data_IF_881446895242
#
_entry.id   IF_881446895242
#
_cell.length_a   1.000
_cell.length_b   1.000
_cell.length_c   1.000
_cell.angle_alpha   90.00
_cell.angle_beta   90.00
_cell.angle_gamma   90.00
#
_symmetry.space_group_name_H-M   'P 1'
#
loop_
_entity.id
_entity.type
_entity.pdbx_description
1 polymer ?
#
# COMPACT_ATOMS: atom_id res chain seq x y z
N UNK A 1 7.09 -23.60 -19.26
CA UNK A 1 7.82 -22.48 -19.37
C UNK A 1 7.07 -21.12 -19.08
N UNK A 2 5.81 -20.99 -19.78
CA UNK A 2 4.90 -19.55 -19.28
C UNK A 2 4.18 -19.80 -17.71
N UNK A 3 4.60 -20.79 -16.88
CA UNK A 3 4.19 -20.63 -15.88
C UNK A 3 5.19 -20.68 -14.78
N UNK A 4 6.84 -20.70 -14.89
CA UNK A 4 7.87 -19.80 -14.62
C UNK A 4 7.92 -18.85 -15.00
N UNK A 5 7.41 -17.86 -16.31
CA UNK A 5 7.56 -16.71 -16.14
C UNK A 5 6.49 -15.94 -15.59
N UNK A 6 5.64 -16.46 -15.53
CA UNK A 6 4.83 -15.72 -14.30
C UNK A 6 4.84 -15.77 -12.80
N UNK A 7 5.68 -17.13 -12.60
CA UNK A 7 6.18 -17.06 -10.84
C UNK A 7 7.28 -15.76 -10.60
N UNK A 8 8.32 -15.74 -11.92
CA UNK A 8 8.95 -14.99 -11.79
C UNK A 8 8.51 -13.50 -11.81
N UNK A 9 7.35 -13.07 -12.30
CA UNK A 9 7.15 -11.55 -12.37
C UNK A 9 6.47 -11.43 -11.60
N UNK A 10 5.03 -12.11 -10.67
CA UNK A 10 4.81 -12.27 -9.48
C UNK A 10 6.24 -11.91 -8.57
N UNK A 11 6.60 -12.97 -8.84
CA UNK A 11 8.19 -12.65 -7.81
C UNK A 11 8.41 -11.37 -7.73
N UNK A 12 9.22 -10.95 -8.90
CA UNK A 12 9.16 -9.34 -9.03
C UNK A 12 8.46 -8.05 -8.75
N UNK A 13 7.52 -8.19 -8.83
CA UNK A 13 5.85 -7.20 -8.21
C UNK A 13 6.02 -7.89 -6.55
N UNK A 14 5.55 -8.64 -6.03
CA UNK A 14 5.50 -8.62 -4.62
C UNK A 14 7.03 -8.43 -3.86
N UNK A 15 8.43 -8.67 -4.11
CA UNK A 15 9.43 -8.37 -3.91
C UNK A 15 9.88 -6.65 -3.64
N UNK A 16 8.84 -5.93 -4.89
CA UNK A 16 9.52 -5.06 -4.38
C UNK A 16 8.38 -3.71 -3.98
N UNK A 17 7.12 -4.35 -3.87
CA UNK A 17 6.26 -4.12 -3.12
C UNK A 17 6.43 -4.04 -1.49
N UNK A 18 7.06 -5.37 -0.95
CA UNK A 18 7.14 -5.89 0.19
C UNK A 18 8.47 -5.20 0.79
N UNK A 19 9.18 -4.65 -0.07
CA UNK A 19 10.83 -3.77 0.42
C UNK A 19 10.19 -2.78 0.52
N UNK A 20 9.07 -1.86 -0.53
CA UNK A 20 8.90 -0.49 -0.45
C UNK A 20 7.55 -0.41 0.74
N UNK A 21 6.92 -1.10 1.45
CA UNK A 21 6.26 -1.17 2.32
C UNK A 21 6.67 -1.37 3.46
N UNK A 22 7.83 -2.13 3.76
CA UNK A 22 8.83 -2.27 5.05
C UNK A 22 9.50 -1.15 4.92
N UNK A 23 10.02 -0.70 4.72
CA UNK A 23 10.88 0.38 4.17
C UNK A 23 10.40 1.67 4.84
N UNK A 24 8.86 2.21 4.68
CA UNK A 24 8.21 3.08 5.58
C UNK A 24 8.35 2.53 6.99
N UNK A 25 8.03 1.21 7.80
CA UNK A 25 7.90 1.21 9.12
C UNK A 25 9.27 1.40 9.80
N UNK A 26 9.85 0.69 9.03
CA UNK A 26 11.48 -0.13 9.79
C UNK A 26 12.52 0.28 9.02
N UNK A 27 13.83 0.33 9.58
CA UNK A 27 14.99 0.94 8.67
C UNK A 27 15.24 -0.07 7.86
N UNK A 28 15.74 -0.10 6.41
CA UNK A 28 16.21 -1.33 5.62
C UNK A 28 17.39 -1.87 5.88
N UNK A 29 16.95 -3.25 5.80
CA UNK A 29 18.26 -4.21 6.29
C UNK A 29 18.29 -4.50 7.82
N UNK A 30 17.75 -3.68 8.50
CA UNK A 30 17.84 -3.78 10.03
C UNK A 30 17.04 -5.58 10.12
N UNK A 31 17.38 -5.37 11.81
CA UNK A 31 17.19 -7.17 11.89
C UNK A 31 15.36 -6.63 12.53
N UNK A 32 14.62 -5.66 12.57
CA UNK A 32 13.20 -5.38 12.79
C UNK A 32 12.90 -5.24 11.15
N UNK A 33 13.60 -5.13 10.08
CA UNK A 33 13.23 -5.34 8.78
C UNK A 33 12.55 -6.55 8.51
N UNK A 34 13.66 -7.36 8.52
CA UNK A 34 13.68 -8.68 8.71
C UNK A 34 12.45 -9.79 9.63
N UNK A 35 12.28 -9.32 10.24
CA UNK A 35 10.91 -9.71 11.16
C UNK A 35 8.95 -9.28 10.49
N UNK A 36 9.58 -7.75 10.20
CA UNK A 36 8.17 -7.56 9.45
C UNK A 36 8.11 -8.12 8.47
N UNK A 37 8.99 -8.40 7.48
CA UNK A 37 9.20 -9.07 6.31
C UNK A 37 8.34 -10.15 6.59
N UNK A 38 8.95 -11.10 7.64
CA UNK A 38 8.40 -12.46 8.01
C UNK A 38 7.00 -12.45 8.46
N UNK A 39 6.74 -11.34 8.92
CA UNK A 39 4.98 -11.31 9.46
C UNK A 39 4.66 -10.62 8.77
N UNK A 40 4.77 -10.07 7.49
CA UNK A 40 3.78 -9.70 5.98
C UNK A 40 3.68 -11.33 5.10
N UNK A 41 5.21 -11.82 5.07
CA UNK A 41 4.74 -12.79 4.17
C UNK A 41 3.67 -14.14 5.23
N UNK A 42 3.98 -14.10 6.34
CA UNK A 42 3.01 -15.38 7.23
C UNK A 42 1.33 -14.43 6.97
N UNK A 43 1.24 -13.53 7.11
CA UNK A 43 -0.21 -12.71 6.45
C UNK A 43 -0.54 -13.10 5.53
N UNK A 44 0.27 -12.78 4.56
CA UNK A 44 0.21 -13.18 3.03
C UNK A 44 -0.35 -14.66 2.76
N UNK A 45 0.16 -15.22 3.22
CA UNK A 45 -0.23 -16.87 3.91
C UNK A 45 -1.46 -17.06 4.07
N UNK A 46 -1.93 -16.53 5.45
CA UNK A 46 -3.14 -16.45 6.31
C UNK A 46 -4.19 -16.34 4.88
N UNK A 47 -4.08 -15.17 4.64
CA UNK A 47 -4.89 -14.35 3.64
C UNK A 47 -5.18 -15.46 1.99
N UNK A 48 -4.40 -15.91 1.85
CA UNK A 48 -4.11 -17.28 0.70
C UNK A 48 -5.42 -18.09 0.38
N UNK A 49 -5.83 -18.44 1.94
CA UNK A 49 -6.66 -19.60 2.04
C UNK A 49 -8.21 -18.91 2.29
N UNK A 50 -8.15 -16.99 2.00
CA UNK A 50 -9.38 -16.57 1.36
C UNK A 50 -9.63 -16.60 -0.13
N UNK A 51 -10.82 -16.99 -0.44
CA UNK A 51 -11.33 -17.13 -1.77
C UNK A 51 -10.97 -15.98 -2.68
N UNK A 52 -10.82 -16.00 -3.92
CA UNK A 52 -9.83 -14.78 -4.54
C UNK A 52 -10.62 -14.01 -4.84
N UNK A 53 -11.68 -13.96 -5.22
CA UNK A 53 -12.82 -13.07 -5.66
C UNK A 53 -13.76 -12.07 -4.59
N UNK A 54 -13.64 -12.93 -3.16
CA UNK A 54 -13.77 -12.44 -1.88
C UNK A 54 -12.87 -11.49 -1.50
N UNK A 55 -11.60 -11.69 -1.21
CA UNK A 55 -10.43 -11.24 -1.00
C UNK A 55 -10.40 -9.88 -2.00
N UNK A 56 -10.21 -9.79 -2.65
CA UNK A 56 -10.58 -8.85 -3.90
C UNK A 56 -11.48 -7.77 -4.09
N UNK A 57 -13.00 -8.64 -3.64
CA UNK A 57 -13.83 -7.42 -3.13
C UNK A 57 -14.09 -6.70 -2.20
N UNK A 58 -13.68 -7.15 -0.96
CA UNK A 58 -13.12 -6.66 -0.05
C UNK A 58 -11.96 -5.57 0.03
N UNK A 59 -11.11 -5.85 -0.69
CA UNK A 59 -9.72 -5.21 -0.84
C UNK A 59 -9.99 -3.67 -1.72
N UNK A 60 -10.87 -4.34 -3.05
CA UNK A 60 -10.81 -3.23 -3.77
C UNK A 60 -12.03 -2.08 -2.93
N UNK A 61 -12.87 -2.71 -2.27
CA UNK A 61 -13.92 -1.86 -1.45
C UNK A 61 -12.89 -1.06 -0.39
N UNK A 62 -12.61 -1.47 0.20
CA UNK A 62 -11.97 -0.88 1.26
C UNK A 62 -10.83 0.11 0.51
N UNK A 63 -10.17 0.01 -0.26
CA UNK A 63 -8.75 0.77 -0.93
C UNK A 63 -10.07 2.35 -1.44
N UNK A 64 -11.03 1.67 -2.44
CA UNK A 64 -11.79 3.11 -2.79
C UNK A 64 -12.18 3.63 -1.97
N UNK A 65 -12.91 3.13 -0.48
CA UNK A 65 -13.47 4.55 0.20
C UNK A 65 -12.21 5.11 0.43
N UNK A 66 -10.86 4.82 1.20
CA UNK A 66 -9.61 5.09 1.50
C UNK A 66 -9.07 5.81 0.35
N UNK A 67 -9.04 5.91 -0.67
CA UNK A 67 -8.42 6.52 -1.53
C UNK A 67 -9.83 7.92 -1.90
N UNK A 68 -10.75 7.35 -1.66
CA UNK A 68 -11.86 9.28 -1.92
C UNK A 68 -11.50 9.84 -0.62
N UNK A 69 -11.19 9.36 0.40
CA UNK A 69 -10.86 10.16 1.94
C UNK A 69 -10.00 10.99 1.41
N UNK A 70 -8.79 10.40 1.05
CA UNK A 70 -7.89 10.62 1.06
C UNK A 70 -7.47 12.03 -0.23
N UNK A 71 -8.21 11.81 -1.03
CA UNK A 71 -8.57 12.79 -2.64
C UNK A 71 -9.46 14.03 -1.54
N UNK A 72 -10.33 14.02 -0.61
CA UNK A 72 -11.35 14.77 -0.25
C UNK A 72 -10.30 15.47 0.52
N UNK A 73 -9.31 15.21 1.47
CA UNK A 73 -8.38 15.52 2.34
C UNK A 73 -7.81 16.58 1.79
N UNK A 74 -7.05 15.84 0.64
CA UNK A 74 -6.10 16.93 -0.35
C UNK A 74 -6.77 17.79 -0.89
N UNK A 75 -8.14 17.93 -1.42
CA UNK A 75 -8.57 18.92 -2.37
C UNK A 75 -9.10 20.04 -0.66
N UNK A 76 -9.35 19.61 0.16
CA UNK A 76 -10.01 20.58 1.36
C UNK A 76 -8.31 21.09 1.62
N UNK A 77 -7.42 20.44 2.32
CA UNK A 77 -5.89 21.47 2.08
C UNK A 77 -5.51 22.29 1.24
N UNK A 78 -5.66 21.76 -0.09
CA UNK A 78 -5.61 22.42 -1.24
C UNK A 78 -6.53 23.76 -0.81
N UNK A 79 -7.81 23.96 -1.34
CA UNK A 79 -8.61 25.00 -0.92
C UNK A 79 -8.23 26.24 0.32
N UNK A 80 -7.79 25.07 1.62
CA UNK A 80 -7.42 25.94 2.75
C UNK A 80 -6.33 26.59 2.67
N UNK A 81 -4.95 25.67 1.86
CA UNK A 81 -3.68 26.65 1.56
C UNK A 81 -4.04 27.78 1.06
N UNK A 82 -4.79 27.95 -0.53
CA UNK A 82 -5.15 29.30 -1.35
C UNK A 82 -6.03 30.12 -0.36
N UNK A 83 -6.58 29.96 0.18
CA UNK A 83 -7.17 30.81 1.16
C UNK A 83 -6.16 31.45 2.38
N UNK A 84 -5.22 30.65 2.61
CA UNK A 84 -4.11 30.99 3.38
C UNK A 84 -3.61 32.27 2.81
N UNK A 85 -2.69 31.92 1.70
CA UNK A 85 -2.07 32.84 1.00
C UNK A 85 -2.35 33.87 0.34
N UNK A 86 -4.30 34.24 0.33
CA UNK A 86 -4.85 35.68 0.05
C UNK A 86 -4.91 36.47 1.02
N UNK A 87 -4.63 35.45 2.52
CA UNK A 87 -4.39 36.80 3.62
C UNK A 87 -3.26 37.24 4.18
N UNK A 88 -2.29 37.01 3.38
CA UNK A 88 -1.10 37.66 3.05
C UNK A 88 -1.01 38.85 2.48
N UNK A 89 -2.15 39.14 2.16
CA UNK A 89 -1.76 40.19 0.39
C UNK A 89 -2.59 41.24 0.47
N UNK A 90 -3.99 41.27 1.58
CA UNK A 90 -4.47 42.11 1.72
C UNK A 90 -4.40 43.07 3.28
#
# INVERSE_FOLDING_TARGET
VLSVIMLAVMYNTILGLMYSFAARFTEPYSKNYHIFIIIMMVAGYLLSFVGFAELINKLYTIMGYVGLFIVVAVIIKYFKRKNADKKHIA
#
